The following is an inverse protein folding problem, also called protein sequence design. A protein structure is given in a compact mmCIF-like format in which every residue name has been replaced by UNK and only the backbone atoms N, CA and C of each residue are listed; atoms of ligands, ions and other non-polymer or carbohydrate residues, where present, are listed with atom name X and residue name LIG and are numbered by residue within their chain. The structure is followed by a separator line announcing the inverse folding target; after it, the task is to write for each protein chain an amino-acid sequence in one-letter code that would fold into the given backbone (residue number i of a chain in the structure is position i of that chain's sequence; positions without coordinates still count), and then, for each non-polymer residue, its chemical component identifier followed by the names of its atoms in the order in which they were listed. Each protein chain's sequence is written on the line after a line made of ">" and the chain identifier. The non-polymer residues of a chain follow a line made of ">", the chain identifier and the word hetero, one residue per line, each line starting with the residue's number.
data_IF_829782096189
#
_entry.id   IF_829782096189
#
_cell.length_a   1.000
_cell.length_b   1.000
_cell.length_c   1.000
_cell.angle_alpha   90.00
_cell.angle_beta   90.00
_cell.angle_gamma   90.00
#
_symmetry.space_group_name_H-M   'P 1'
#
loop_
_entity.id
_entity.type
_entity.pdbx_description
1 polymer ?
#
# COMPACT_ATOMS: atom_id res chain seq x y z
N UNK A 1 3.76 13.32 -8.13
CA UNK A 1 3.12 12.64 -6.67
C UNK A 1 2.07 11.52 -7.56
N UNK A 2 2.80 9.89 -7.85
CA UNK A 2 1.98 9.10 -8.22
C UNK A 2 1.16 8.63 -7.28
N UNK A 3 -0.06 8.79 -7.41
CA UNK A 3 -1.37 8.34 -6.62
C UNK A 3 -1.49 6.63 -7.79
N UNK A 4 -1.75 5.76 -6.77
CA UNK A 4 -2.47 4.91 -7.92
C UNK A 4 -3.55 4.66 -7.73
N UNK A 5 -3.89 3.69 -8.88
CA UNK A 5 -5.85 3.37 -9.31
C UNK A 5 -5.59 1.89 -9.38
N UNK A 6 -7.64 1.71 -9.60
CA UNK A 6 -7.60 0.07 -9.74
C UNK A 6 -7.06 -0.26 -11.18
N UNK A 7 -6.11 -0.88 -11.13
CA UNK A 7 -5.70 -1.83 -11.73
C UNK A 7 -4.59 -1.56 -12.19
N UNK A 8 -3.92 -1.36 -11.40
CA UNK A 8 -2.08 -0.61 -11.17
C UNK A 8 -1.01 -1.52 -10.48
N UNK A 9 -0.65 -2.26 -11.30
CA UNK A 9 0.64 -3.05 -10.85
C UNK A 9 1.60 -2.30 -9.84
N UNK A 10 1.43 -2.85 -8.40
CA UNK A 10 2.76 -2.18 -7.75
C UNK A 10 3.79 -3.51 -7.05
N UNK A 11 4.61 -2.82 -6.42
CA UNK A 11 5.20 -3.90 -5.56
C UNK A 11 5.12 -3.12 -4.30
N UNK A 12 5.06 -3.58 -3.15
CA UNK A 12 5.49 -3.68 -1.62
C UNK A 12 6.55 -3.11 -1.71
N UNK A 13 6.91 -1.67 -0.72
CA UNK A 13 8.46 -1.38 -0.30
C UNK A 13 8.17 -0.92 1.50
N UNK A 14 8.34 -1.44 2.02
CA UNK A 14 8.10 -1.28 3.33
C UNK A 14 9.51 -0.67 3.71
N UNK A 15 10.15 0.24 3.97
CA UNK A 15 11.56 1.05 4.13
C UNK A 15 11.81 0.37 5.74
N UNK A 16 10.92 0.21 6.73
CA UNK A 16 11.49 -0.11 7.98
C UNK A 16 11.13 -1.64 8.06
N UNK A 17 12.88 -1.81 8.51
CA UNK A 17 12.52 -3.29 8.42
C UNK A 17 12.50 -4.22 9.70
N UNK A 18 12.16 -3.18 10.94
CA UNK A 18 11.72 -3.30 12.57
C UNK A 18 9.81 -3.30 12.08
N UNK A 19 9.97 -3.24 11.41
CA UNK A 19 8.15 -3.56 11.10
C UNK A 19 7.42 -5.12 11.03
N UNK A 20 6.71 -4.93 11.89
CA UNK A 20 6.04 -6.53 11.49
C UNK A 20 5.50 -7.18 10.64
N UNK A 21 5.61 -6.37 9.52
CA UNK A 21 4.63 -6.08 7.89
C UNK A 21 5.89 -6.59 7.43
N UNK A 22 7.32 -5.76 7.39
CA UNK A 22 7.91 -6.09 6.58
C UNK A 22 8.92 -7.23 5.96
N UNK A 23 8.90 -8.40 6.70
CA UNK A 23 9.06 -10.02 6.08
C UNK A 23 7.81 -10.55 5.55
N UNK A 24 6.59 -10.49 5.93
CA UNK A 24 5.70 -10.71 5.15
C UNK A 24 5.60 -10.26 3.74
N UNK A 25 5.68 -9.04 3.83
CA UNK A 25 4.63 -7.78 2.34
C UNK A 25 5.87 -7.47 1.51
N UNK A 26 7.00 -6.60 2.61
CA UNK A 26 8.72 -6.45 1.41
C UNK A 26 8.76 -6.89 0.62
N UNK A 27 8.97 -6.48 -0.96
CA UNK A 27 8.76 -6.83 -2.20
C UNK A 27 8.51 -7.61 -2.91
N UNK A 28 7.00 -7.91 -2.24
CA UNK A 28 6.31 -8.47 -3.25
C UNK A 28 5.37 -8.08 -3.86
N UNK A 29 4.82 -8.82 -5.00
CA UNK A 29 4.29 -7.93 -6.23
C UNK A 29 2.51 -7.91 -6.17
N UNK A 30 1.51 -7.17 -6.74
CA UNK A 30 0.22 -6.88 -6.54
C UNK A 30 -0.17 -6.53 -7.48
N UNK A 31 -1.83 -6.52 -7.77
CA UNK A 31 -2.21 -5.60 -8.30
C UNK A 31 -3.43 -4.75 -7.61
N UNK A 32 -3.42 -3.50 -7.38
CA UNK A 32 -4.37 -2.57 -6.66
C UNK A 32 -5.89 -2.47 -7.15
N UNK A 33 -6.48 -3.12 -6.31
CA UNK A 33 -8.32 -3.86 -6.89
C UNK A 33 -9.46 -2.44 -5.92
N UNK A 34 -8.60 -1.77 -5.00
CA UNK A 34 -9.59 -0.67 -4.97
C UNK A 34 -8.54 0.70 -4.08
N UNK A 35 -9.13 1.32 -4.11
CA UNK A 35 -8.74 2.52 -3.49
C UNK A 35 -9.56 3.17 -1.89
N UNK A 36 -8.85 2.90 -0.87
CA UNK A 36 -10.45 3.31 0.27
C UNK A 36 -9.54 4.17 0.91
N UNK A 37 -10.39 5.20 1.77
CA UNK A 37 -10.60 6.53 2.74
C UNK A 37 -10.61 6.30 4.06
N UNK A 38 -9.92 6.70 4.67
CA UNK A 38 -10.01 6.63 6.34
C UNK A 38 -9.36 7.81 7.03
N UNK A 39 -9.36 7.99 8.40
CA UNK A 39 -9.62 9.23 9.18
C UNK A 39 -7.61 9.50 9.14
N UNK A 40 -6.71 8.66 9.01
CA UNK A 40 -5.53 8.70 9.38
C UNK A 40 -5.17 9.63 9.05
N UNK A 41 -4.96 10.65 7.93
CA UNK A 41 -4.37 11.56 7.62
C UNK A 41 -4.79 13.09 9.11
N UNK A 42 -5.90 13.19 9.81
CA UNK A 42 -6.20 13.90 11.02
C UNK A 42 -5.60 13.33 11.87
N UNK A 43 -4.45 12.68 12.18
CA UNK A 43 -4.09 12.05 12.97
C UNK A 43 -2.63 12.34 13.20
N UNK A 44 -1.92 12.61 11.24
CA UNK A 44 -0.25 12.21 11.02
C UNK A 44 -0.21 13.88 10.14
N UNK A 45 -1.38 14.81 10.28
CA UNK A 45 -1.06 15.82 9.40
C UNK A 45 -0.90 15.92 8.09
N UNK A 46 -0.93 14.75 7.55
CA UNK A 46 -0.91 14.33 6.11
C UNK A 46 -2.22 13.41 5.17
N UNK A 47 -2.86 14.67 4.63
CA UNK A 47 -3.96 13.75 4.10
C UNK A 47 -4.00 12.77 3.42
N UNK A 48 -2.53 12.75 2.74
CA UNK A 48 -2.18 11.36 1.85
C UNK A 48 -2.22 10.40 2.59
N UNK A 49 -2.47 10.05 3.93
CA UNK A 49 -2.25 9.09 5.00
C UNK A 49 -3.63 8.44 4.51
N UNK A 50 -4.72 9.22 4.75
CA UNK A 50 -5.80 8.64 4.52
C UNK A 50 -6.79 7.83 3.17
N UNK A 51 -5.16 7.67 2.18
CA UNK A 51 -5.62 6.74 1.65
C UNK A 51 -4.76 5.13 1.96
N UNK A 52 -5.81 4.35 1.86
CA UNK A 52 -5.31 3.30 1.77
C UNK A 52 -5.63 2.56 0.71
N UNK A 53 -4.63 1.42 -0.14
CA UNK A 53 -4.23 0.96 -1.24
C UNK A 53 -4.83 -0.65 -0.72
N UNK A 54 -5.99 -1.04 -1.48
CA UNK A 54 -6.05 -2.77 -1.45
C UNK A 54 -5.41 -3.36 -2.67
N UNK A 55 -4.85 -4.40 -2.12
CA UNK A 55 -3.72 -4.85 -3.30
C UNK A 55 -4.16 -6.39 -3.06
N UNK A 56 -4.59 -6.85 -4.05
CA UNK A 56 -4.42 -8.43 -4.29
C UNK A 56 -3.29 -8.86 -4.75
N UNK A 57 -2.27 -9.57 -3.84
CA UNK A 57 -0.92 -10.13 -4.09
C UNK A 57 -1.16 -11.20 -4.89
N UNK A 58 0.06 -11.56 -5.92
CA UNK A 58 0.37 -12.82 -6.97
C UNK A 58 0.13 -14.05 -5.71
N UNK A 59 -0.14 -14.13 -4.79
CA UNK A 59 -0.11 -15.38 -3.58
C UNK A 59 -1.98 -15.56 -3.43
N UNK A 60 -2.98 -14.60 -4.06
CA UNK A 60 -4.08 -14.33 -3.93
C UNK A 60 -4.66 -13.76 -2.57
N UNK A 61 -3.62 -13.27 -2.04
CA UNK A 61 -4.34 -12.51 -0.79
C UNK A 61 -4.15 -11.53 -0.94
N UNK A 62 -5.29 -10.70 -0.70
CA UNK A 62 -5.62 -9.00 -0.29
C UNK A 62 -5.21 -8.63 1.12
N UNK A 63 -4.74 -7.62 0.91
CA UNK A 63 -3.97 -6.75 2.51
C UNK A 63 -3.83 -4.78 1.33
N UNK A 64 -3.83 -5.04 2.78
CA UNK A 64 -4.53 -3.09 2.51
C UNK A 64 -3.07 -2.04 2.92
N UNK A 65 -3.03 -1.12 1.46
CA UNK A 65 -1.54 -0.93 2.11
C UNK A 65 -1.24 0.82 1.92
N UNK A 66 -0.31 1.38 2.56
CA UNK A 66 -0.34 3.14 2.58
C UNK A 66 0.48 3.28 1.19
N UNK A 67 0.31 4.47 0.49
CA UNK A 67 1.05 5.00 -0.55
C UNK A 67 2.30 5.14 -0.28
N UNK A 68 2.83 5.49 1.07
CA UNK A 68 4.10 5.20 1.43
C UNK A 68 5.00 3.84 1.10
N UNK A 69 4.10 2.81 1.16
CA UNK A 69 4.82 1.41 1.22
C UNK A 69 4.45 0.96 -0.30
N UNK A 70 4.40 1.45 -1.35
CA UNK A 70 3.98 0.84 -2.69
C UNK A 70 5.25 1.71 -3.84
N UNK A 71 5.30 0.91 -4.60
CA UNK A 71 6.01 1.38 -5.55
C UNK A 71 5.51 0.84 -6.68
N UNK A 72 5.47 1.87 -8.27
CA UNK A 72 5.35 1.39 -9.36
C UNK A 72 5.98 0.17 -10.35
N UNK A 73 5.44 -0.85 -10.75
CA UNK A 73 5.94 -1.98 -11.22
C UNK A 73 6.30 -1.61 -12.63
#
# INVERSE_FOLDING_TARGET
>A
MEQFTEGDRVRVDIPDETDPDYERYHGVQGTVVAVLEDDAGRTTGDERDSLLFRVELEDGHVEDFRWRDLRPR
#
